data_IF_596166741555
#
_entry.id   IF_596166741555
#
_cell.length_a   1.000
_cell.length_b   1.000
_cell.length_c   1.000
_cell.angle_alpha   90.00
_cell.angle_beta   90.00
_cell.angle_gamma   90.00
#
_symmetry.space_group_name_H-M   'P 1'
#
loop_
_entity.id
_entity.type
_entity.pdbx_description
1 polymer ?
#
# COMPACT_ATOMS: atom_id res chain seq x y z
N UNK A 1 2.36 -22.39 -8.39
CA UNK A 1 2.19 -21.13 -8.91
C UNK A 1 3.38 -20.08 -9.73
N UNK A 2 2.85 -19.82 -10.17
CA UNK A 2 3.59 -18.59 -11.71
C UNK A 2 4.73 -17.90 -10.57
N UNK A 3 5.97 -17.63 -11.27
CA UNK A 3 7.00 -16.90 -10.68
C UNK A 3 6.44 -15.30 -10.24
N UNK A 4 5.74 -14.83 -11.22
CA UNK A 4 5.14 -13.32 -11.19
C UNK A 4 4.21 -13.52 -9.84
N UNK A 5 3.73 -14.24 -9.72
CA UNK A 5 2.78 -14.18 -8.46
C UNK A 5 3.78 -14.50 -7.03
N UNK A 6 4.51 -15.50 -6.98
CA UNK A 6 5.22 -15.24 -5.77
C UNK A 6 6.07 -13.84 -5.76
N UNK A 7 6.71 -13.81 -7.00
CA UNK A 7 7.44 -12.04 -6.32
C UNK A 7 6.33 -11.28 -5.76
N UNK A 8 5.10 -10.87 -6.37
CA UNK A 8 4.39 -10.17 -6.17
C UNK A 8 3.74 -9.83 -4.96
N UNK A 9 3.55 -11.37 -3.99
CA UNK A 9 3.49 -11.79 -2.98
C UNK A 9 4.80 -11.05 -2.16
N UNK A 10 5.77 -12.17 -2.06
CA UNK A 10 6.80 -11.37 -1.76
C UNK A 10 7.34 -9.55 -1.11
N UNK A 11 7.18 -9.20 -2.70
CA UNK A 11 6.64 -7.71 -2.34
C UNK A 11 6.17 -7.35 -1.47
N UNK A 12 4.42 -7.85 -2.14
CA UNK A 12 3.76 -6.93 -0.75
C UNK A 12 4.05 -7.17 0.70
N UNK A 13 4.28 -8.51 0.97
CA UNK A 13 4.62 -8.94 2.30
C UNK A 13 6.19 -8.22 3.00
N UNK A 14 6.68 -7.92 2.17
CA UNK A 14 7.90 -7.18 3.02
C UNK A 14 7.71 -5.83 3.19
N UNK A 15 6.72 -4.90 2.22
CA UNK A 15 6.51 -3.63 2.21
C UNK A 15 5.24 -3.69 3.48
N UNK A 16 4.47 -4.79 3.38
CA UNK A 16 3.43 -4.56 5.14
C UNK A 16 4.36 -5.05 6.23
N UNK A 17 5.30 -5.94 6.42
CA UNK A 17 6.53 -6.09 7.07
C UNK A 17 6.96 -5.03 8.01
N UNK A 18 7.93 -4.42 7.32
CA UNK A 18 8.52 -3.61 7.66
C UNK A 18 8.28 -1.84 7.56
N UNK A 19 7.02 -1.82 7.22
CA UNK A 19 6.23 -0.27 6.86
C UNK A 19 4.74 -0.05 8.00
N UNK A 20 4.74 1.05 8.99
CA UNK A 20 3.65 1.11 8.89
C UNK A 20 3.14 2.25 8.14
N UNK A 21 1.53 1.94 7.53
CA UNK A 21 1.42 2.61 6.03
C UNK A 21 0.16 3.72 6.74
N UNK A 22 0.82 5.37 6.90
CA UNK A 22 -0.34 6.18 7.30
C UNK A 22 -0.57 7.31 6.35
N UNK A 23 -1.89 7.73 6.95
CA UNK A 23 -2.20 8.79 5.69
C UNK A 23 -1.46 10.20 5.56
N UNK A 24 -1.64 10.88 4.42
CA UNK A 24 -0.56 12.09 4.48
C UNK A 24 -1.98 12.95 5.24
N UNK A 25 -1.49 13.91 5.87
CA UNK A 25 -1.92 14.75 6.74
C UNK A 25 -3.02 16.14 6.11
N UNK A 26 -4.42 15.93 6.70
CA UNK A 26 -5.57 16.64 5.47
C UNK A 26 -5.71 15.95 4.27
N UNK A 27 -4.96 14.56 3.65
CA UNK A 27 -5.48 14.02 2.85
C UNK A 27 -6.69 12.68 2.86
N UNK A 28 -7.30 12.41 3.40
CA UNK A 28 -8.64 11.55 3.65
C UNK A 28 -8.43 10.63 2.59
N UNK A 29 -8.48 9.83 2.55
CA UNK A 29 -8.21 8.74 1.90
C UNK A 29 -10.05 8.02 1.25
N UNK A 30 -10.34 8.25 -0.11
CA UNK A 30 -11.81 7.71 -0.66
C UNK A 30 -11.61 6.41 -1.08
N UNK A 31 -12.56 5.88 -1.05
CA UNK A 31 -12.16 4.35 -1.94
C UNK A 31 -13.09 4.62 -3.03
N UNK A 32 -13.46 5.60 -3.17
CA UNK A 32 -14.54 5.79 -4.45
C UNK A 32 -13.81 4.94 -6.20
N UNK A 33 -14.54 4.29 -6.92
CA UNK A 33 -13.86 3.91 -7.87
C UNK A 33 -14.06 4.72 -9.04
N UNK A 34 -13.50 4.86 -10.07
CA UNK A 34 -13.64 5.15 -11.28
C UNK A 34 -13.19 3.50 -12.80
N UNK A 35 -13.58 3.98 -13.40
CA UNK A 35 -13.34 2.60 -14.42
C UNK A 35 -13.08 3.27 -15.73
N UNK A 36 -11.68 2.54 -16.23
CA UNK A 36 -10.97 2.93 -17.32
C UNK A 36 -10.68 1.99 -18.19
N UNK A 37 -9.41 1.14 -18.51
CA UNK A 37 -9.10 0.45 -18.54
C UNK A 37 -8.90 -0.88 -18.05
N UNK A 38 -8.43 -0.47 -16.27
CA UNK A 38 -9.09 -1.22 -15.36
C UNK A 38 -9.71 -0.30 -14.44
N UNK A 39 -10.21 -0.99 -13.20
CA UNK A 39 -11.08 -0.39 -11.95
C UNK A 39 -9.48 0.60 -11.21
N UNK A 40 -10.20 1.79 -11.32
CA UNK A 40 -8.73 2.38 -10.35
C UNK A 40 -9.66 3.83 -9.44
N UNK A 41 -9.05 4.21 -8.29
CA UNK A 41 -9.31 5.34 -7.26
C UNK A 41 -9.70 6.09 -8.23
N UNK A 42 -10.87 7.37 -7.52
CA UNK A 42 -11.16 8.52 -8.09
C UNK A 42 -10.41 9.08 -7.78
N UNK A 43 -10.05 8.97 -6.71
CA UNK A 43 -8.74 10.03 -5.36
C UNK A 43 -7.35 9.08 -5.69
N UNK A 44 -6.67 9.04 -6.44
CA UNK A 44 -5.11 8.05 -5.91
C UNK A 44 -4.76 8.25 -4.63
N UNK A 45 -4.93 7.43 -3.70
CA UNK A 45 -4.02 7.20 -2.38
C UNK A 45 -2.61 7.20 -2.18
N UNK A 46 -2.49 8.28 -1.08
CA UNK A 46 -1.34 8.61 -1.24
C UNK A 46 -0.57 8.33 0.11
N UNK A 47 0.22 7.28 -0.09
CA UNK A 47 0.56 6.72 1.19
C UNK A 47 1.93 7.07 1.58
N UNK A 48 1.82 7.42 3.23
CA UNK A 48 2.75 7.91 4.18
C UNK A 48 3.91 6.35 4.53
N UNK A 49 5.06 5.90 4.26
CA UNK A 49 5.21 5.04 4.69
C UNK A 49 5.99 5.54 5.80
N UNK A 50 6.31 4.90 6.77
CA UNK A 50 6.85 5.18 8.18
C UNK A 50 7.77 3.86 8.42
N UNK A 51 9.10 3.39 8.91
CA UNK A 51 9.53 2.16 8.64
C UNK A 51 9.01 1.88 10.59
N UNK A 52 8.49 0.84 10.45
CA UNK A 52 8.65 0.01 11.94
C UNK A 52 10.03 0.06 13.03
N UNK A 53 9.45 0.72 13.74
CA UNK A 53 11.02 0.40 14.44
C UNK A 53 10.61 -0.95 15.16
N UNK A 54 11.46 -2.15 15.31
CA UNK A 54 11.67 -2.85 15.83
C UNK A 54 11.77 -2.45 17.19
N UNK A 55 11.13 -2.92 18.43
CA UNK A 55 11.41 -2.41 19.66
C UNK A 55 12.28 -2.78 20.08
N UNK A 56 13.32 -1.43 20.34
CA UNK A 56 14.62 -2.03 21.50
C UNK A 56 13.49 -2.15 22.70
N UNK A 57 13.00 -2.97 23.24
CA UNK A 57 13.08 -3.19 24.60
C UNK A 57 13.76 -4.37 25.02
#
# INVERSE_FOLDING_TARGET
LGIAMLHLEYFVANLVREFEWKEMPGEEVDFAETREFTVVMKKPLRARLVRRTSGSG
#
